data_IF_184832707578
#
_entry.id   IF_184832707578
#
_cell.length_a   1.000
_cell.length_b   1.000
_cell.length_c   1.000
_cell.angle_alpha   90.00
_cell.angle_beta   90.00
_cell.angle_gamma   90.00
#
_symmetry.space_group_name_H-M   'P 1'
#
loop_
_entity.id
_entity.type
_entity.pdbx_description
1 polymer ?
#
# COMPACT_ATOMS: atom_id res chain seq x y z
N UNK A 1 37.38 9.45 0.20
CA UNK A 1 36.75 7.82 0.49
C UNK A 1 35.59 8.42 1.08
N UNK A 2 34.14 8.85 0.38
CA UNK A 2 32.72 8.71 0.97
C UNK A 2 32.81 7.35 1.62
N UNK A 3 32.83 7.14 2.54
CA UNK A 3 32.24 6.07 3.16
C UNK A 3 30.88 6.31 3.38
N UNK A 4 30.25 5.31 2.75
CA UNK A 4 28.87 5.03 2.16
C UNK A 4 28.08 5.73 3.37
N UNK A 5 27.16 7.18 4.24
CA UNK A 5 26.84 7.03 4.90
C UNK A 5 25.32 6.43 4.97
N UNK A 6 25.57 5.46 6.50
CA UNK A 6 24.30 4.79 6.74
C UNK A 6 23.63 6.19 6.83
N UNK A 7 22.07 5.52 5.84
CA UNK A 7 21.02 6.25 5.95
C UNK A 7 20.42 5.54 6.93
N UNK A 8 19.40 6.08 7.97
CA UNK A 8 18.31 5.79 8.85
C UNK A 8 16.94 5.49 8.21
N UNK A 9 15.97 5.13 8.52
CA UNK A 9 14.48 5.60 8.51
C UNK A 9 13.49 5.10 9.46
N UNK A 10 12.75 5.84 10.00
CA UNK A 10 11.57 5.59 11.32
C UNK A 10 11.03 4.18 10.29
N UNK A 11 10.75 3.37 11.08
CA UNK A 11 9.92 2.41 10.43
C UNK A 11 8.37 2.10 11.87
N UNK A 12 7.05 1.85 11.70
CA UNK A 12 6.29 1.62 12.88
C UNK A 12 6.88 0.18 13.54
N UNK A 13 6.77 0.37 15.13
CA UNK A 13 7.55 -1.04 15.85
C UNK A 13 5.36 -1.53 16.06
N UNK A 14 4.45 -0.97 15.25
CA UNK A 14 3.06 -1.83 15.94
C UNK A 14 2.90 -2.98 15.58
N UNK A 15 2.21 -3.68 16.51
CA UNK A 15 2.44 -4.93 16.47
C UNK A 15 3.46 -5.78 16.38
N UNK A 16 4.57 -5.50 16.15
CA UNK A 16 5.90 -6.56 16.65
C UNK A 16 5.54 -7.42 17.20
N UNK A 17 5.87 -6.83 18.96
CA UNK A 17 5.26 -7.39 19.78
C UNK A 17 4.73 -8.58 19.76
N UNK A 18 3.45 -8.16 19.11
CA UNK A 18 2.93 -9.34 19.02
C UNK A 18 3.22 -10.47 18.35
N UNK A 19 3.77 -9.99 16.94
CA UNK A 19 4.22 -11.00 16.06
C UNK A 19 5.48 -12.02 16.82
N UNK A 20 6.51 -11.23 17.78
CA UNK A 20 7.76 -11.88 18.49
C UNK A 20 7.46 -13.02 19.16
N UNK A 21 6.23 -12.61 19.67
CA UNK A 21 5.24 -13.96 20.99
C UNK A 21 4.59 -14.87 20.24
N UNK A 22 4.07 -14.51 18.81
CA UNK A 22 3.42 -14.92 17.89
C UNK A 22 3.79 -16.74 17.69
N UNK A 23 3.17 -18.05 17.42
CA UNK A 23 3.41 -19.02 16.69
C UNK A 23 4.35 -19.02 15.48
N UNK A 24 3.60 -18.11 14.49
CA UNK A 24 4.74 -17.78 13.48
C UNK A 24 6.28 -17.32 13.75
N UNK A 25 6.42 -16.67 14.66
CA UNK A 25 7.65 -16.41 15.05
C UNK A 25 8.18 -17.60 15.77
N UNK A 26 7.93 -17.99 16.28
CA UNK A 26 8.20 -19.27 17.44
C UNK A 26 8.75 -20.32 16.22
N UNK A 27 8.39 -20.65 14.58
CA UNK A 27 8.54 -21.69 14.00
C UNK A 27 9.56 -21.08 12.93
N UNK A 28 9.49 -19.80 12.97
CA UNK A 28 10.31 -18.65 11.94
C UNK A 28 11.54 -18.58 12.51
N UNK A 29 11.50 -18.21 13.70
CA UNK A 29 12.82 -18.03 15.36
C UNK A 29 12.51 -19.15 16.18
N UNK A 30 12.98 -20.39 16.06
CA UNK A 30 12.78 -21.23 17.38
C UNK A 30 13.18 -21.00 18.56
N UNK A 31 14.68 -20.39 18.27
CA UNK A 31 16.18 -20.14 19.53
C UNK A 31 15.97 -18.86 19.28
N UNK A 32 15.70 -18.01 19.03
CA UNK A 32 15.47 -16.10 19.13
C UNK A 32 14.77 -15.98 20.42
N UNK A 33 15.25 -15.07 20.80
CA UNK A 33 14.35 -14.40 21.95
C UNK A 33 13.16 -13.45 21.65
N UNK A 34 12.12 -13.44 21.77
CA UNK A 34 11.22 -12.74 21.82
C UNK A 34 11.65 -10.84 21.33
N UNK A 35 12.49 -10.48 21.94
CA UNK A 35 13.55 -9.22 21.86
C UNK A 35 14.00 -9.16 20.31
N UNK A 36 15.23 -9.80 19.91
CA UNK A 36 15.59 -10.15 18.75
C UNK A 36 14.10 -10.30 17.51
N UNK A 37 13.31 -11.24 17.44
CA UNK A 37 12.19 -11.98 17.08
C UNK A 37 11.78 -10.33 15.87
N UNK A 38 11.37 -9.02 17.67
CA UNK A 38 10.50 -8.35 17.44
C UNK A 38 11.39 -7.18 16.41
N UNK A 39 13.08 -7.31 16.86
CA UNK A 39 13.99 -6.42 15.86
C UNK A 39 13.87 -6.88 14.32
N UNK A 40 13.80 -8.22 14.02
CA UNK A 40 13.72 -8.78 12.75
C UNK A 40 12.21 -8.73 12.09
N UNK A 41 10.99 -8.55 12.84
CA UNK A 41 9.73 -7.98 12.19
C UNK A 41 10.37 -6.28 11.71
N UNK A 42 10.67 -5.55 12.30
CA UNK A 42 11.06 -4.19 11.92
C UNK A 42 12.00 -3.99 10.59
N UNK A 43 13.07 -4.95 11.23
CA UNK A 43 14.12 -4.84 9.68
C UNK A 43 13.54 -5.34 8.50
N UNK A 44 12.36 -6.50 8.38
CA UNK A 44 11.40 -7.15 7.47
C UNK A 44 10.39 -6.00 6.78
N UNK A 45 9.57 -5.43 7.97
CA UNK A 45 8.97 -4.25 7.71
C UNK A 45 9.57 -3.74 6.68
N UNK A 46 10.55 -3.19 6.79
CA UNK A 46 11.47 -1.93 5.97
C UNK A 46 12.07 -2.33 4.23
N UNK A 47 11.64 -4.10 4.14
CA UNK A 47 11.88 -4.65 2.97
C UNK A 47 10.71 -4.98 2.24
N UNK A 48 9.79 -5.49 2.77
CA UNK A 48 8.28 -5.22 2.18
C UNK A 48 7.31 -5.23 3.23
N UNK A 49 6.76 -3.86 3.79
CA UNK A 49 6.02 -3.89 4.91
C UNK A 49 4.16 -5.21 5.07
N UNK A 50 4.07 -4.97 3.12
CA UNK A 50 2.54 -6.05 3.35
C UNK A 50 3.23 -7.30 3.55
N UNK A 51 4.24 -7.94 3.21
CA UNK A 51 4.77 -9.52 3.58
C UNK A 51 4.76 -9.67 4.74
N UNK A 52 5.34 -8.90 5.31
CA UNK A 52 5.51 -8.96 7.11
C UNK A 52 3.67 -8.36 8.00
N UNK A 53 3.56 -7.52 7.80
CA UNK A 53 2.51 -6.99 8.27
C UNK A 53 0.88 -7.95 8.52
N UNK A 54 1.19 -9.18 7.06
CA UNK A 54 0.42 -10.06 6.94
C UNK A 54 0.46 -11.51 8.21
N UNK A 55 1.35 -10.69 8.75
CA UNK A 55 1.59 -12.50 9.36
C UNK A 55 1.05 -11.90 10.77
N UNK A 56 0.64 -10.72 11.48
CA UNK A 56 0.03 -9.78 12.49
C UNK A 56 -1.36 -10.20 11.93
N UNK A 57 -2.25 -10.38 13.44
CA UNK A 57 -3.68 -10.06 13.76
C UNK A 57 -3.51 -8.85 13.08
N UNK A 58 -4.75 -8.54 12.41
CA UNK A 58 -4.79 -7.42 11.81
C UNK A 58 -5.39 -6.05 12.82
N UNK A 59 -6.12 -6.29 14.00
CA UNK A 59 -6.47 -5.90 15.21
C UNK A 59 -5.46 -5.66 16.19
N UNK A 60 -4.25 -6.06 16.03
CA UNK A 60 -3.15 -5.93 16.80
C UNK A 60 -2.05 -4.84 16.35
N UNK A 61 -2.49 -4.60 15.05
CA UNK A 61 -1.24 -3.72 14.21
C UNK A 61 -1.44 -2.16 14.96
N UNK A 62 -2.45 -1.67 15.50
CA UNK A 62 -2.40 -0.57 16.48
C UNK A 62 -2.98 0.31 15.55
N UNK A 63 -4.50 0.31 14.88
CA UNK A 63 -5.05 0.83 13.59
C UNK A 63 -5.79 2.28 14.41
N UNK A 64 -5.77 2.41 15.86
CA UNK A 64 -6.50 3.26 16.27
C UNK A 64 -6.27 3.63 17.47
N UNK A 65 -6.71 5.05 18.37
CA UNK A 65 -6.12 4.65 19.48
C UNK A 65 -7.36 4.38 20.54
N UNK A 66 -8.67 4.38 20.49
CA UNK A 66 -10.03 3.42 20.72
C UNK A 66 -10.40 2.20 20.55
N UNK A 67 -9.39 2.09 19.61
CA UNK A 67 -9.57 0.35 18.87
C UNK A 67 -10.15 -0.85 19.89
N UNK A 68 -9.99 -0.56 21.26
CA UNK A 68 -10.50 -1.51 21.78
C UNK A 68 -11.85 -1.18 22.44
N UNK A 69 -12.50 -0.24 22.13
CA UNK A 69 -13.56 0.32 22.61
C UNK A 69 -14.76 0.13 21.70
N UNK A 70 -14.70 -0.64 20.26
CA UNK A 70 -15.13 -1.06 19.50
C UNK A 70 -15.58 -2.15 19.34
N UNK A 71 -16.80 -2.72 18.64
CA UNK A 71 -16.75 -4.00 18.07
C UNK A 71 -15.65 -5.02 17.92
N UNK A 72 -15.31 -5.67 19.06
CA UNK A 72 -14.27 -6.55 17.99
C UNK A 72 -14.41 -7.46 17.21
N UNK A 73 -15.63 -8.01 16.69
CA UNK A 73 -15.66 -9.17 15.32
C UNK A 73 -15.83 -8.09 14.60
N UNK A 74 -16.76 -7.03 14.45
CA UNK A 74 -17.28 -6.16 13.40
C UNK A 74 -15.40 -5.44 12.86
N UNK A 75 -14.62 -4.74 13.71
CA UNK A 75 -13.27 -4.54 13.65
C UNK A 75 -12.43 -5.44 12.83
N UNK A 76 -12.37 -6.94 13.58
CA UNK A 76 -11.50 -7.58 12.69
C UNK A 76 -11.77 -7.89 11.59
N UNK A 77 -13.12 -7.99 11.58
CA UNK A 77 -13.62 -8.48 9.56
C UNK A 77 -13.48 -7.72 9.25
N UNK A 78 -13.81 -5.92 9.28
CA UNK A 78 -13.69 -4.79 8.59
C UNK A 78 -11.99 -5.10 8.29
N UNK A 79 -10.60 -5.13 9.23
CA UNK A 79 -9.90 -4.93 8.89
C UNK A 79 -9.12 -6.39 8.27
N UNK A 80 -9.99 -7.40 8.12
CA UNK A 80 -9.17 -8.98 7.43
C UNK A 80 -8.93 -7.89 5.65
N UNK A 81 -11.16 -7.69 5.50
CA UNK A 81 -11.22 -7.37 4.17
C UNK A 81 -10.03 -5.89 3.50
N UNK A 82 -9.95 -4.84 4.33
CA UNK A 82 -8.62 -4.63 4.05
C UNK A 82 -7.29 -4.98 3.40
N UNK A 83 -6.81 -5.89 4.38
CA UNK A 83 -5.64 -6.99 4.46
C UNK A 83 -5.67 -7.72 2.95
N UNK A 84 -6.94 -8.14 2.97
CA UNK A 84 -7.32 -9.09 1.45
C UNK A 84 -6.89 -8.17 0.20
N UNK A 85 -8.04 -6.96 0.02
CA UNK A 85 -7.42 -6.06 -0.89
C UNK A 85 -6.87 -5.47 -0.65
N UNK A 86 -5.51 -5.27 -0.16
CA UNK A 86 -4.53 -4.77 -0.29
C UNK A 86 -3.27 -5.85 -0.80
N UNK A 87 -3.52 -6.71 -0.43
CA UNK A 87 -3.04 -7.85 -0.82
C UNK A 87 -3.32 -8.60 -2.23
N UNK A 88 -4.48 -8.38 -2.50
CA UNK A 88 -4.99 -8.64 -4.15
C UNK A 88 -3.91 -7.80 -4.86
N UNK A 89 -4.87 -6.27 -4.42
CA UNK A 89 -4.34 -5.18 -5.51
C UNK A 89 -2.81 -5.43 -5.92
N UNK A 90 -1.73 -5.67 -4.69
CA UNK A 90 -0.66 -5.45 -4.86
C UNK A 90 -0.46 -6.89 -5.97
N UNK A 91 -1.29 -8.46 -5.75
CA UNK A 91 -0.22 -9.29 -6.44
C UNK A 91 0.58 -10.41 -4.93
N UNK A 92 0.86 -11.47 -5.55
CA UNK A 92 1.59 -12.08 -5.03
C UNK A 92 2.26 -12.92 -5.92
N UNK A 93 4.15 -13.41 -5.55
CA UNK A 93 4.84 -14.35 -6.24
C UNK A 93 4.36 -15.48 -5.80
N UNK A 94 4.12 -16.22 -6.44
CA UNK A 94 3.54 -17.95 -5.88
C UNK A 94 4.67 -18.49 -5.35
N UNK A 95 6.13 -18.39 -5.54
CA UNK A 95 7.22 -18.93 -5.65
C UNK A 95 8.17 -18.46 -4.54
N UNK A 96 7.50 -17.25 -3.92
CA UNK A 96 8.47 -16.68 -3.28
C UNK A 96 7.09 -16.13 -1.99
N UNK A 97 6.00 -15.82 -2.22
CA UNK A 97 5.30 -15.60 -1.28
C UNK A 97 5.24 -16.74 0.59
N UNK A 98 5.07 -16.26 1.33
CA UNK A 98 4.93 -17.10 2.71
C UNK A 98 3.29 -17.74 2.94
N UNK A 99 3.22 -18.44 3.52
CA UNK A 99 1.53 -19.32 3.83
C UNK A 99 0.63 -17.89 4.80
N UNK A 100 1.36 -17.20 5.65
CA UNK A 100 0.42 -16.29 5.24
C UNK A 100 -0.38 -15.00 4.43
N UNK A 101 0.58 -14.80 3.52
CA UNK A 101 0.52 -13.99 2.39
C UNK A 101 -0.52 -14.66 1.79
N UNK A 102 -0.24 -15.74 1.01
CA UNK A 102 -1.18 -16.95 0.37
C UNK A 102 -2.54 -17.01 1.31
N UNK A 103 -2.59 -16.66 2.19
CA UNK A 103 -4.00 -16.88 2.86
C UNK A 103 -4.75 -15.92 2.54
N UNK A 104 -4.37 -14.96 2.82
CA UNK A 104 -5.42 -13.72 1.94
C UNK A 104 -5.69 -13.16 0.41
N UNK A 105 -5.03 -13.88 -0.51
CA UNK A 105 -5.56 -14.00 -1.75
C UNK A 105 -7.14 -14.42 -1.89
N UNK A 106 -7.23 -13.97 -2.86
CA UNK A 106 -9.12 -14.35 -3.14
C UNK A 106 -9.56 -15.60 -3.37
N UNK A 107 -10.15 -16.52 -2.22
CA UNK A 107 -10.47 -17.41 -2.55
C UNK A 107 -9.19 -18.66 -1.79
N UNK A 108 -8.26 -18.31 -1.63
CA UNK A 108 -6.77 -19.41 -0.73
C UNK A 108 -7.40 -18.93 0.86
N UNK A 109 -7.82 -19.93 1.39
CA UNK A 109 -7.66 -19.78 2.94
C UNK A 109 -6.28 -20.30 3.47
N UNK A 110 -5.84 -20.18 4.87
CA UNK A 110 -4.86 -20.75 5.56
C UNK A 110 -4.68 -21.91 4.82
N UNK A 111 -5.51 -23.18 5.07
CA UNK A 111 -5.41 -24.26 4.74
C UNK A 111 -5.01 -24.79 3.33
N UNK A 112 -5.03 -24.13 2.58
CA UNK A 112 -5.17 -24.04 1.28
C UNK A 112 -3.63 -23.05 0.78
N UNK A 113 -2.86 -22.35 1.45
CA UNK A 113 -2.02 -21.46 1.49
C UNK A 113 -0.64 -22.67 1.72
N UNK A 114 -0.87 -23.47 2.55
CA UNK A 114 0.01 -24.17 3.56
C UNK A 114 0.10 -25.28 2.23
N UNK A 115 -0.76 -25.79 1.85
CA UNK A 115 -0.84 -27.14 0.67
C UNK A 115 0.11 -26.47 -0.83
N UNK A 116 -0.14 -25.06 -1.20
CA UNK A 116 0.68 -24.60 -2.17
C UNK A 116 1.88 -24.17 -1.80
N UNK A 117 1.94 -24.23 -0.51
CA UNK A 117 4.12 -24.05 0.08
C UNK A 117 4.63 -25.22 -0.27
N UNK A 118 3.61 -26.49 0.22
CA UNK A 118 4.22 -27.70 0.73
C UNK A 118 4.19 -28.26 -1.12
N UNK A 119 3.44 -27.83 -1.70
CA UNK A 119 3.53 -28.33 -3.71
C UNK A 119 4.62 -27.79 -3.59
N UNK A 120 4.75 -26.29 -3.66
CA UNK A 120 6.12 -25.56 -4.35
C UNK A 120 7.47 -26.55 -3.63
N UNK A 121 7.17 -26.69 -2.64
CA UNK A 121 8.73 -27.17 -1.76
C UNK A 121 9.15 -28.69 -2.27
N UNK A 122 7.95 -29.32 -3.02
CA UNK A 122 8.29 -30.64 -3.58
C UNK A 122 8.55 -30.60 -4.81
N UNK A 123 7.96 -29.90 -5.81
CA UNK A 123 7.42 -29.87 -7.16
C UNK A 123 9.13 -28.97 -7.48
N UNK A 124 9.67 -28.26 -6.68
CA UNK A 124 10.80 -26.73 -6.93
C UNK A 124 10.21 -25.82 -7.61
N UNK A 125 8.75 -25.49 -7.05
CA UNK A 125 8.36 -23.64 -7.55
C UNK A 125 7.69 -24.35 -8.72
N UNK A 126 6.34 -23.26 -9.00
CA UNK A 126 5.39 -23.50 -10.49
C UNK A 126 5.95 -22.67 -11.18
N UNK A 127 5.67 -23.38 -12.40
CA UNK A 127 6.15 -23.02 -14.16
C UNK A 127 5.05 -22.62 -14.96
N UNK A 128 4.21 -22.51 -14.10
CA UNK A 128 2.55 -21.66 -14.89
C UNK A 128 1.63 -21.95 -13.87
N UNK A 129 0.22 -21.18 -14.35
CA UNK A 129 -0.50 -21.04 -13.06
C UNK A 129 -1.36 -22.23 -13.45
N UNK A 130 -1.60 -23.41 -14.90
CA UNK A 130 -2.18 -23.92 -14.25
C UNK A 130 -1.78 -24.96 -13.44
N UNK A 131 -0.55 -24.84 -13.28
CA UNK A 131 0.17 -26.31 -12.12
C UNK A 131 -0.68 -26.07 -10.81
N UNK A 132 -1.20 -24.92 -10.43
CA UNK A 132 -2.09 -24.37 -9.19
C UNK A 132 -3.31 -25.55 -9.39
N UNK A 133 -3.83 -26.24 -10.32
CA UNK A 133 -5.39 -27.69 -10.36
C UNK A 133 -4.03 -28.61 -9.64
N UNK A 134 -2.96 -28.62 -9.82
CA UNK A 134 -2.08 -29.97 -9.27
C UNK A 134 -1.86 -29.77 -7.31
N UNK A 135 -2.57 -28.79 -7.08
CA UNK A 135 -2.17 -28.81 -5.55
C UNK A 135 -3.97 -29.08 -4.86
N UNK A 136 -3.06 -30.20 -3.92
CA UNK A 136 -4.40 -30.84 -3.14
C UNK A 136 -5.70 -29.60 -2.78
N UNK A 137 -6.62 -30.25 -2.64
CA UNK A 137 -8.12 -29.19 -3.07
C UNK A 137 -7.66 -27.79 -3.39
N UNK A 138 -7.20 -27.78 -3.98
CA UNK A 138 -7.51 -27.11 -5.44
C UNK A 138 -8.07 -27.22 -6.35
N UNK A 139 -9.19 -25.89 -6.64
CA UNK A 139 -10.24 -26.69 -7.83
C UNK A 139 -10.36 -25.57 -8.90
N UNK A 140 -11.17 -25.64 -9.74
CA UNK A 140 -11.64 -24.59 -10.95
C UNK A 140 -11.99 -23.42 -10.55
N UNK A 141 -13.09 -23.56 -9.13
CA UNK A 141 -13.56 -22.17 -9.24
C UNK A 141 -12.48 -21.30 -8.00
N UNK A 142 -11.61 -22.00 -7.36
CA UNK A 142 -10.58 -21.46 -6.64
C UNK A 142 -9.36 -21.16 -7.39
N UNK A 143 -9.70 -21.55 -8.56
CA UNK A 143 -8.20 -20.96 -9.66
C UNK A 143 -8.68 -19.87 -9.75
N UNK A 144 -10.24 -19.53 -10.49
CA UNK A 144 -10.90 -18.48 -11.42
C UNK A 144 -10.84 -17.42 -10.30
N UNK A 145 -11.16 -17.49 -9.30
CA UNK A 145 -10.91 -16.53 -8.18
C UNK A 145 -9.77 -16.30 -7.54
N UNK A 146 -8.49 -16.60 -7.88
CA UNK A 146 -7.27 -16.54 -7.33
C UNK A 146 -5.98 -16.21 -8.78
N UNK A 147 -6.39 -17.03 -9.56
CA UNK A 147 -5.37 -17.14 -10.66
C UNK A 147 -4.69 -15.44 -11.31
N UNK A 148 -5.73 -14.28 -11.31
CA UNK A 148 -5.01 -13.02 -11.50
C UNK A 148 -4.57 -12.02 -10.23
N UNK A 149 -4.35 -12.88 -9.26
CA UNK A 149 -3.38 -12.51 -8.17
C UNK A 149 -2.28 -12.89 -7.87
N UNK A 150 -1.78 -14.32 -8.92
CA UNK A 150 -0.68 -14.69 -8.04
C UNK A 150 0.53 -14.70 -9.87
N UNK A 151 1.31 -14.26 -9.63
CA UNK A 151 2.39 -13.90 -10.58
C UNK A 151 3.38 -15.27 -10.42
N UNK A 152 3.80 -15.53 -11.97
CA UNK A 152 5.34 -16.43 -12.03
C UNK A 152 5.90 -15.65 -13.00
N UNK A 153 7.34 -14.99 -12.54
CA UNK A 153 8.03 -13.95 -13.22
C UNK A 153 8.85 -14.95 -14.29
N UNK A 154 9.15 -16.23 -13.86
CA UNK A 154 10.35 -16.94 -14.78
C UNK A 154 9.30 -18.07 -15.24
N UNK A 155 8.06 -17.57 -15.68
CA UNK A 155 7.12 -18.98 -16.10
C UNK A 155 6.92 -19.33 -17.73
N UNK A 156 6.38 -20.30 -17.75
CA UNK A 156 6.39 -20.67 -19.57
C UNK A 156 5.50 -19.56 -20.22
N UNK A 157 4.69 -19.20 -19.63
CA UNK A 157 3.89 -18.52 -20.33
C UNK A 157 4.38 -16.58 -19.50
N UNK A 158 4.61 -16.15 -20.69
CA UNK A 158 4.95 -14.45 -20.02
C UNK A 158 4.12 -14.16 -19.66
N UNK A 159 2.51 -14.01 -19.87
CA UNK A 159 1.23 -13.61 -19.22
C UNK A 159 1.40 -13.63 -18.10
N UNK A 160 1.73 -15.36 -17.21
CA UNK A 160 2.04 -15.07 -16.04
C UNK A 160 2.66 -14.71 -15.03
N UNK A 161 3.17 -13.62 -15.69
CA UNK A 161 3.52 -12.50 -14.94
C UNK A 161 3.10 -11.24 -14.70
N UNK A 162 2.05 -11.40 -15.84
CA UNK A 162 1.16 -10.38 -15.38
C UNK A 162 -0.17 -9.89 -14.58
N UNK A 163 -0.90 -9.00 -14.54
CA UNK A 163 -2.25 -9.15 -14.13
C UNK A 163 -3.53 -9.30 -14.83
N UNK A 164 -2.95 -10.09 -16.37
CA UNK A 164 -4.14 -10.52 -17.00
C UNK A 164 -4.47 -12.29 -16.41
N UNK A 165 -6.01 -12.12 -15.86
CA UNK A 165 -6.41 -13.25 -15.66
C UNK A 165 -6.32 -14.45 -17.13
N UNK A 166 -5.87 -15.73 -16.79
CA UNK A 166 -5.91 -16.89 -17.59
C UNK A 166 -7.38 -16.90 -18.62
N UNK A 167 -8.71 -16.78 -18.04
CA UNK A 167 -9.35 -16.32 -19.04
C UNK A 167 -9.47 -15.75 -20.40
N UNK A 168 -8.86 -14.85 -20.52
CA UNK A 168 -8.08 -13.33 -21.59
C UNK A 168 -6.97 -14.28 -22.62
N UNK A 169 -6.20 -15.81 -21.95
CA UNK A 169 -5.18 -15.37 -22.39
C UNK A 169 -5.23 -16.47 -23.99
N UNK A 170 -6.52 -17.04 -24.14
CA UNK A 170 -7.21 -17.57 -25.59
C UNK A 170 -7.41 -16.63 -27.05
N UNK A 171 -7.58 -15.34 -25.94
CA UNK A 171 -7.71 -14.54 -27.08
C UNK A 171 -6.91 -13.42 -27.29
N UNK A 172 -5.68 -13.35 -26.51
CA UNK A 172 -4.44 -12.75 -26.51
C UNK A 172 -3.49 -13.52 -28.13
N UNK A 173 -3.68 -14.75 -27.22
CA UNK A 173 -2.69 -15.54 -28.41
C UNK A 173 -3.28 -15.78 -29.83
N UNK A 174 -4.68 -15.58 -29.99
CA UNK A 174 -5.44 -15.61 -31.10
C UNK A 174 -5.04 -14.50 -32.10
N UNK A 175 -5.14 -12.75 -31.10
CA UNK A 175 -4.46 -12.02 -31.92
C UNK A 175 -2.69 -11.75 -32.56
N UNK A 176 -2.49 -12.59 -31.49
CA UNK A 176 -0.92 -12.52 -31.61
C UNK A 176 -0.52 -13.61 -32.68
N UNK A 177 -1.50 -14.44 -32.66
CA UNK A 177 -1.27 -15.28 -34.30
C UNK A 177 -1.65 -14.75 -35.54
N UNK A 178 -2.98 -13.54 -35.26
CA UNK A 178 -3.11 -13.34 -36.69
C UNK A 178 -2.26 -12.43 -37.15
N UNK A 179 -1.78 -11.55 -35.95
CA UNK A 179 -0.56 -10.50 -36.16
C UNK A 179 1.06 -11.18 -36.46
N UNK A 180 0.93 -12.43 -36.62
CA UNK A 180 2.53 -13.24 -36.50
C UNK A 180 3.33 -12.54 -35.69
N UNK A 181 2.62 -12.11 -34.76
CA UNK A 181 3.66 -11.71 -33.37
C UNK A 181 3.82 -13.02 -32.12
N UNK A 182 5.17 -13.40 -31.67
CA UNK A 182 5.27 -13.94 -30.61
C UNK A 182 4.79 -13.19 -29.20
N UNK A 183 4.16 -14.51 -28.15
CA UNK A 183 3.91 -13.41 -27.20
C UNK A 183 4.77 -12.94 -26.66
N UNK A 184 6.03 -12.94 -26.12
CA UNK A 184 7.42 -12.41 -25.46
C UNK A 184 7.49 -11.19 -25.92
N UNK A 185 7.24 -10.87 -27.22
CA UNK A 185 7.38 -9.54 -28.18
C UNK A 185 6.75 -8.65 -27.90
N UNK A 186 5.05 -9.33 -27.53
CA UNK A 186 4.04 -8.23 -27.12
C UNK A 186 4.32 -7.65 -25.73
N UNK A 187 5.13 -8.65 -24.72
CA UNK A 187 5.45 -7.77 -23.58
C UNK A 187 6.55 -6.37 -23.47
N UNK A 188 6.81 -7.10 -24.13
CA UNK A 188 8.45 -5.54 -24.81
C UNK A 188 8.02 -4.56 -25.00
N UNK A 189 7.15 -4.72 -26.19
CA UNK A 189 7.09 -4.08 -27.43
C UNK A 189 5.64 -3.12 -27.45
N UNK A 190 6.55 -1.71 -26.91
CA UNK A 190 5.02 -1.03 -27.00
C UNK A 190 4.82 -0.31 -28.06
N UNK A 191 4.63 -0.44 -29.59
CA UNK A 191 4.53 -0.36 -30.50
C UNK A 191 2.90 -1.46 -30.91
N UNK A 192 3.22 -2.66 -30.24
CA UNK A 192 2.81 -3.93 -30.68
C UNK A 192 1.40 -3.73 -29.62
N UNK A 193 1.73 -3.41 -28.41
CA UNK A 193 0.85 -2.79 -27.49
C UNK A 193 -0.16 -1.84 -27.96
N UNK A 194 0.50 -0.38 -28.54
CA UNK A 194 -0.10 0.13 -29.26
C UNK A 194 -1.09 0.09 -30.22
N UNK A 195 -0.94 -1.03 -31.29
CA UNK A 195 -1.43 -1.90 -32.05
C UNK A 195 -3.24 -2.27 -31.37
N UNK A 196 -2.71 -3.46 -30.46
CA UNK A 196 -3.36 -3.70 -29.76
C UNK A 196 -4.74 -2.97 -28.96
N UNK A 197 -4.48 -1.66 -28.49
CA UNK A 197 -4.89 -0.86 -27.76
C UNK A 197 -6.15 -0.13 -28.85
N UNK A 198 -5.84 -0.19 -30.06
CA UNK A 198 -6.59 0.40 -31.23
C UNK A 198 -7.03 -0.78 -32.02
N UNK A 199 -7.62 -1.94 -31.69
CA UNK A 199 -7.83 -2.85 -32.63
C UNK A 199 -9.07 -3.17 -31.53
N UNK A 200 -10.05 -2.54 -32.42
CA UNK A 200 -11.85 -2.14 -32.04
C UNK A 200 -12.50 -3.95 -32.03
N UNK A 201 -11.62 -4.76 -32.53
CA UNK A 201 -12.30 -6.45 -33.10
C UNK A 201 -12.18 -6.69 -31.46
N UNK A 202 -10.45 -7.17 -31.02
CA UNK A 202 -10.42 -7.36 -30.03
C UNK A 202 -10.99 -6.49 -28.84
N UNK A 203 -11.29 -4.98 -28.73
CA UNK A 203 -11.89 -4.31 -27.58
C UNK A 203 -13.30 -5.05 -27.70
N UNK A 204 -14.22 -5.27 -28.50
CA UNK A 204 -15.17 -5.58 -28.49
C UNK A 204 -15.89 -7.38 -28.22
N UNK A 205 -14.07 -8.48 -28.36
CA UNK A 205 -14.81 -9.29 -27.90
C UNK A 205 -14.36 -9.72 -26.09
N UNK A 206 -13.65 -8.67 -25.54
CA UNK A 206 -13.09 -9.03 -24.53
C UNK A 206 -14.20 -7.59 -23.25
N UNK A 207 -14.76 -6.37 -24.01
CA UNK A 207 -15.05 -5.46 -23.01
C UNK A 207 -13.68 -4.35 -23.21
N UNK A 208 -14.77 -3.40 -23.25
CA UNK A 208 -13.83 -2.00 -22.39
C UNK A 208 -13.06 -2.15 -21.41
N UNK A 209 -13.87 -2.41 -20.37
CA UNK A 209 -12.87 -2.10 -18.91
C UNK A 209 -11.90 -3.34 -19.23
N UNK A 210 -11.92 -4.60 -19.05
CA UNK A 210 -10.91 -5.35 -19.56
C UNK A 210 -9.92 -5.41 -20.63
N UNK A 211 -10.29 -4.71 -21.40
CA UNK A 211 -9.15 -4.02 -22.71
C UNK A 211 -8.55 -3.07 -21.90
N UNK A 212 -8.79 -2.41 -21.22
CA UNK A 212 -8.08 -1.51 -20.72
C UNK A 212 -7.36 -2.05 -19.67
N UNK A 213 -7.77 -3.24 -19.02
CA UNK A 213 -6.70 -3.49 -17.81
C UNK A 213 -6.02 -4.47 -18.40
N UNK A 214 -6.50 -5.36 -19.85
CA UNK A 214 -4.86 -6.00 -20.43
C UNK A 214 -3.98 -5.20 -20.81
N UNK A 215 -4.49 -3.98 -21.51
CA UNK A 215 -3.30 -2.90 -21.89
C UNK A 215 -2.54 -2.68 -21.04
N UNK A 216 -2.97 -2.02 -19.92
CA UNK A 216 -2.21 -1.86 -19.20
C UNK A 216 -1.63 -2.22 -17.91
N UNK A 217 -1.58 -3.65 -18.19
CA UNK A 217 -1.40 -4.87 -17.18
C UNK A 217 -0.09 -5.28 -18.81
N UNK A 218 0.08 -5.34 -19.76
CA UNK A 218 0.81 -5.18 -20.90
C UNK A 218 2.20 -4.02 -21.19
N UNK A 219 1.47 -3.01 -20.71
CA UNK A 219 2.88 -1.51 -20.55
C UNK A 219 3.05 -1.75 -19.53
N UNK A 220 2.74 -2.48 -18.27
CA UNK A 220 3.51 -2.47 -17.18
C UNK A 220 3.24 -4.14 -16.47
N UNK A 221 3.80 -4.88 -16.72
CA UNK A 221 3.89 -6.30 -16.47
C UNK A 221 4.28 -6.92 -15.33
N UNK A 222 5.20 -5.83 -14.77
CA UNK A 222 6.00 -5.93 -13.17
C UNK A 222 5.35 -5.00 -12.55
N UNK A 223 4.18 -4.44 -12.85
CA UNK A 223 4.20 -2.87 -12.01
C UNK A 223 3.95 -3.35 -10.38
N UNK A 224 4.21 -2.56 -9.74
CA UNK A 224 4.09 -2.85 -8.28
C UNK A 224 3.20 -1.41 -7.99
N UNK A 225 1.75 -1.36 -7.57
CA UNK A 225 1.04 -0.42 -7.90
C UNK A 225 1.27 0.13 -5.99
N UNK A 226 1.95 0.08 -5.23
CA UNK A 226 2.58 1.04 -3.99
C UNK A 226 3.71 1.89 -4.75
N UNK A 227 3.43 2.98 -4.05
CA UNK A 227 4.33 4.16 -4.92
C UNK A 227 5.48 4.04 -3.96
N UNK A 228 6.82 4.46 -4.74
CA UNK A 228 7.83 4.30 -4.03
C UNK A 228 8.58 4.72 -2.74
N UNK A 229 9.10 3.98 -2.07
CA UNK A 229 9.40 4.37 -0.56
C UNK A 229 10.63 5.78 -0.77
N UNK A 230 10.03 6.54 -0.01
CA UNK A 230 10.63 8.06 0.66
C UNK A 230 11.31 7.99 2.08
N UNK A 231 12.81 8.05 1.85
CA UNK A 231 13.18 8.29 3.34
C UNK A 231 12.86 9.73 3.73
N UNK A 232 12.52 9.64 5.01
CA UNK A 232 11.99 10.91 5.37
C UNK A 232 13.21 11.34 6.53
N UNK A 233 14.00 12.36 6.01
CA UNK A 233 15.40 12.74 6.83
C UNK A 233 15.24 13.38 7.66
N UNK A 234 15.19 13.08 9.56
CA UNK A 234 14.46 13.91 10.23
C UNK A 234 16.21 14.53 11.03
N UNK A 235 15.99 15.32 11.62
CA UNK A 235 16.92 16.31 11.95
C UNK A 235 17.41 15.42 12.60
N UNK A 236 19.04 15.63 12.79
CA UNK A 236 20.06 14.52 13.87
C UNK A 236 20.47 15.21 14.69
N UNK A 237 20.37 16.15 15.37
CA UNK A 237 20.38 17.22 16.18
C UNK A 237 19.28 17.48 17.41
N UNK A 238 18.43 16.57 17.44
CA UNK A 238 17.11 16.36 18.28
C UNK A 238 17.34 14.92 18.57
N UNK A 239 16.93 14.61 19.59
CA UNK A 239 16.77 13.22 20.17
C UNK A 239 16.12 12.98 21.52
N UNK A 240 15.73 14.28 22.08
CA UNK A 240 14.71 14.05 22.63
C UNK A 240 13.45 15.42 23.36
N UNK A 241 12.58 15.46 24.24
CA UNK A 241 12.03 17.04 24.26
C UNK A 241 12.42 17.49 24.81
N UNK A 242 13.96 17.81 25.53
CA UNK A 242 14.54 18.77 25.64
C UNK A 242 15.56 19.35 24.80
N UNK A 243 15.45 18.82 23.67
CA UNK A 243 16.21 19.55 22.38
C UNK A 243 15.55 20.56 21.51
N UNK A 244 14.04 20.56 22.01
CA UNK A 244 13.22 20.96 21.26
C UNK A 244 13.17 22.85 21.50
N UNK A 245 12.53 23.56 20.82
CA UNK A 245 12.48 24.82 20.58
C UNK A 245 11.05 25.33 20.35
N UNK A 246 10.72 26.17 21.32
CA UNK A 246 9.29 26.92 20.89
C UNK A 246 9.75 27.60 19.86
N UNK A 247 8.70 27.77 19.00
CA UNK A 247 8.86 28.76 17.69
C UNK A 247 9.78 28.02 16.41
N UNK A 248 10.37 26.73 16.46
CA UNK A 248 11.49 25.66 15.58
C UNK A 248 10.86 25.04 14.97
N UNK A 249 10.92 24.88 13.45
CA UNK A 249 9.98 24.24 12.94
C UNK A 249 11.01 22.79 12.55
N UNK A 250 10.04 21.74 12.63
CA UNK A 250 10.78 20.82 12.10
C UNK A 250 9.48 19.59 10.98
N UNK A 251 10.61 18.81 10.40
CA UNK A 251 9.70 17.78 9.45
C UNK A 251 9.08 16.35 10.43
N UNK A 252 8.28 16.42 10.60
CA UNK A 252 7.12 14.69 10.76
C UNK A 252 6.87 14.62 10.30
N UNK A 253 6.31 13.08 10.75
CA UNK A 253 5.56 12.35 10.01
C UNK A 253 4.13 11.82 11.11
N UNK A 254 3.02 12.18 9.71
CA UNK A 254 1.46 12.01 11.00
C UNK A 254 1.37 10.27 10.90
N UNK A 255 0.98 10.22 12.20
CA UNK A 255 1.16 9.15 12.92
C UNK A 255 -0.55 8.13 13.18
N UNK A 256 -1.19 9.47 13.52
CA UNK A 256 -2.28 9.06 13.56
C UNK A 256 -3.26 10.08 13.47
N UNK A 257 -4.35 10.06 13.21
CA UNK A 257 -5.58 11.28 12.71
C UNK A 257 -6.87 11.06 13.84
N UNK A 258 -7.08 12.38 14.03
CA UNK A 258 -8.78 11.71 15.12
C UNK A 258 -9.27 12.86 14.68
N UNK A 259 -10.55 13.29 14.90
CA UNK A 259 -11.56 14.34 14.64
C UNK A 259 -11.06 15.80 15.45
N UNK A 260 -10.19 15.82 16.63
CA UNK A 260 -9.96 16.99 17.22
C UNK A 260 -8.11 17.42 16.37
N UNK A 261 -7.57 16.69 15.58
CA UNK A 261 -6.39 17.16 15.23
C UNK A 261 -5.47 15.55 14.40
N UNK A 262 -4.54 15.68 14.50
CA UNK A 262 -3.20 15.00 14.28
C UNK A 262 -2.21 14.56 14.99
N UNK A 263 -1.72 13.82 15.82
CA UNK A 263 -0.11 13.26 15.97
C UNK A 263 0.66 13.26 15.26
N UNK A 264 1.89 13.75 15.33
CA UNK A 264 2.88 14.38 14.44
C UNK A 264 4.08 13.63 15.16
N UNK A 265 4.64 12.17 14.32
CA UNK A 265 6.32 11.80 15.08
C UNK A 265 7.47 13.21 14.50
N UNK A 266 8.19 13.64 15.55
CA UNK A 266 9.15 14.64 14.69
C UNK A 266 10.35 14.08 14.62
N UNK A 267 10.92 12.59 15.08
CA UNK A 267 12.09 12.04 15.69
C UNK A 267 12.56 12.30 16.74
N UNK A 268 11.30 11.79 18.03
CA UNK A 268 11.68 11.66 18.97
C UNK A 268 10.67 10.79 19.30
N UNK A 269 10.58 10.13 20.71
CA UNK A 269 10.04 9.30 21.52
C UNK A 269 8.30 9.82 21.87
N UNK A 270 8.34 11.09 21.68
CA UNK A 270 6.83 11.04 22.16
C UNK A 270 6.14 11.74 20.89
N UNK A 271 4.92 11.78 20.36
CA UNK A 271 4.39 12.30 19.16
C UNK A 271 3.70 14.10 19.82
N UNK A 272 4.02 14.58 19.09
CA UNK A 272 3.37 16.51 18.99
C UNK A 272 1.87 16.25 18.85
N UNK A 273 1.11 16.81 19.25
CA UNK A 273 -0.46 17.03 18.60
C UNK A 273 -0.53 18.28 17.61
N UNK A 274 -1.33 18.46 16.39
CA UNK A 274 -1.82 19.08 15.74
C UNK A 274 -2.81 19.24 15.80
N UNK A 275 -3.25 20.40 16.41
CA UNK A 275 -4.93 20.23 16.48
C UNK A 275 -5.58 21.04 15.21
N UNK A 276 -7.20 20.74 15.02
CA UNK A 276 -7.54 20.80 14.04
C UNK A 276 -7.85 22.14 12.85
N UNK A 277 -7.44 23.30 14.04
CA UNK A 277 -7.04 24.44 13.98
C UNK A 277 -5.83 24.90 13.59
N UNK A 278 -4.87 24.35 13.74
CA UNK A 278 -3.58 24.05 13.65
C UNK A 278 -3.24 23.66 12.15
N UNK A 279 -4.11 22.74 11.34
CA UNK A 279 -3.37 21.96 10.14
C UNK A 279 -3.31 22.97 8.83
N UNK A 280 -3.49 23.57 8.58
CA UNK A 280 -4.01 24.88 7.55
C UNK A 280 -4.44 26.10 8.33
N UNK A 281 -3.83 26.84 6.96
CA UNK A 281 -4.76 28.38 7.05
C UNK A 281 -5.75 28.59 6.95
N UNK A 282 -6.67 27.39 5.99
CA UNK A 282 -7.67 27.49 5.91
C UNK A 282 -8.58 26.79 6.99
N UNK A 283 -10.23 26.75 6.95
CA UNK A 283 -10.84 26.05 8.04
C UNK A 283 -11.06 24.33 7.18
N UNK A 284 -10.56 23.65 8.31
CA UNK A 284 -10.62 21.99 8.23
C UNK A 284 -12.11 22.04 8.65
N UNK A 285 -12.49 21.09 7.89
CA UNK A 285 -13.99 20.27 8.59
C UNK A 285 -13.66 18.93 9.36
N UNK A 286 -12.53 18.85 8.46
CA UNK A 286 -11.81 17.01 8.97
C UNK A 286 -11.03 16.86 8.59
N UNK A 287 -9.99 16.65 9.54
CA UNK A 287 -8.36 16.29 9.48
C UNK A 287 -8.08 15.83 8.29
N UNK A 288 -9.18 14.25 8.00
CA UNK A 288 -8.91 13.01 7.34
C UNK A 288 -9.17 14.22 5.42
N UNK A 289 -9.30 15.09 5.57
CA UNK A 289 -9.75 15.12 4.37
C UNK A 289 -8.19 16.45 3.73
N UNK A 290 -7.61 16.57 4.80
CA UNK A 290 -6.27 17.21 4.49
C UNK A 290 -4.83 16.54 4.76
N UNK A 291 -4.87 15.72 5.81
CA UNK A 291 -4.16 14.91 6.33
C UNK A 291 -4.61 13.46 5.79
N UNK A 292 -2.91 12.99 5.61
CA UNK A 292 -3.02 11.03 5.42
C UNK A 292 -2.16 10.79 6.35
N UNK A 293 -2.37 9.57 7.10
CA UNK A 293 -1.55 8.56 7.93
C UNK A 293 -0.13 8.37 7.10
N UNK A 294 1.00 8.39 7.55
CA UNK A 294 2.38 8.11 6.81
C UNK A 294 2.91 9.61 6.46
N UNK A 295 1.96 10.82 6.09
CA UNK A 295 2.49 12.10 5.37
C UNK A 295 3.37 12.88 6.47
N UNK A 296 4.91 12.78 5.17
CA UNK A 296 5.75 14.31 5.81
C UNK A 296 4.91 15.40 5.63
N UNK A 297 5.00 16.00 7.08
CA UNK A 297 4.20 17.41 7.59
C UNK A 297 5.71 18.34 7.96
N UNK A 298 5.63 19.39 7.60
CA UNK A 298 6.78 20.38 8.49
C UNK A 298 5.55 20.95 9.22
N UNK A 299 5.82 20.93 10.35
CA UNK A 299 5.34 21.82 11.92
C UNK A 299 5.84 21.95 12.60
N UNK A 300 5.71 23.60 13.11
CA UNK A 300 6.40 24.58 14.07
C UNK A 300 6.22 24.14 15.43
N UNK A 301 6.87 23.93 16.55
CA UNK A 301 6.43 23.69 18.16
C UNK A 301 5.89 24.89 18.57
N UNK A 302 4.69 25.16 19.45
CA UNK A 302 3.75 26.38 19.41
C UNK A 302 3.97 26.31 20.80
N UNK A 303 4.51 24.58 21.34
CA UNK A 303 4.32 24.75 22.83
C UNK A 303 4.69 23.28 23.45
N UNK A 304 5.66 23.19 24.64
CA UNK A 304 6.58 21.85 25.05
C UNK A 304 6.02 21.87 26.81
N UNK A 305 5.35 21.12 27.15
CA UNK A 305 5.01 20.75 28.44
C UNK A 305 5.71 19.67 29.17
N UNK A 306 6.96 19.87 29.68
CA UNK A 306 7.94 18.69 29.82
C UNK A 306 7.46 17.91 31.00
N UNK A 307 6.52 18.46 31.75
CA UNK A 307 5.98 17.51 33.00
C UNK A 307 5.26 16.37 32.53
N UNK A 308 4.23 16.84 31.67
CA UNK A 308 3.11 15.91 30.90
C UNK A 308 3.59 14.96 29.69
N UNK A 309 4.86 15.60 29.11
CA UNK A 309 5.59 15.51 28.08
C UNK A 309 4.72 15.66 26.81
N UNK A 310 4.13 16.52 26.43
CA UNK A 310 3.27 16.88 25.52
C UNK A 310 3.84 18.05 24.52
N UNK A 311 3.45 17.93 23.32
CA UNK A 311 4.14 19.07 22.13
C UNK A 311 2.99 19.24 21.49
N UNK A 312 2.82 20.68 21.41
CA UNK A 312 1.72 21.27 20.53
C UNK A 312 2.38 21.90 19.69
N UNK A 313 1.89 21.20 18.26
CA UNK A 313 2.51 22.31 16.38
C UNK A 313 1.38 22.61 15.91
N UNK A 314 1.76 23.35 15.30
CA UNK A 314 1.02 24.03 14.09
C UNK A 314 2.09 24.07 12.67
N UNK A 315 0.93 23.75 11.78
CA UNK A 315 1.21 24.02 10.02
C UNK A 315 1.30 25.49 9.48
N UNK A 316 0.57 26.15 10.03
CA UNK A 316 0.11 27.20 9.80
C UNK A 316 1.29 28.44 9.60
N UNK A 317 1.16 29.18 8.52
CA UNK A 317 2.42 30.37 8.21
C UNK A 317 1.77 31.29 9.34
N UNK A 318 2.72 32.04 10.19
CA UNK A 318 2.13 32.84 11.57
C UNK A 318 2.34 33.91 10.87
N UNK A 319 1.53 34.81 11.12
CA UNK A 319 1.54 36.56 11.20
C UNK A 319 2.98 37.14 11.40
N UNK A 320 4.12 36.31 11.43
CA UNK A 320 5.70 36.78 11.78
C UNK A 320 6.53 36.27 10.79
N UNK A 321 7.46 37.28 10.40
CA UNK A 321 8.20 37.16 9.06
C UNK A 321 9.35 36.20 9.19
N UNK A 322 9.76 34.84 7.97
CA UNK A 322 11.13 35.34 7.56
C UNK A 322 10.72 34.29 6.41
N UNK A 323 11.76 34.61 5.26
CA UNK A 323 11.47 33.97 4.30
C UNK A 323 12.23 32.04 3.98
N UNK A 324 11.43 31.61 3.29
CA UNK A 324 11.99 30.53 2.92
C UNK A 324 10.80 30.18 1.72
N UNK A 325 11.75 30.42 0.12
CA UNK A 325 11.13 30.09 -1.09
C UNK A 325 10.53 29.04 -1.43
N UNK A 326 9.77 29.49 -2.38
CA UNK A 326 8.90 28.27 -3.30
C UNK A 326 10.23 27.19 -4.00
N UNK A 327 10.08 26.04 -3.28
CA UNK A 327 10.20 25.11 -3.90
C UNK A 327 9.82 23.70 -3.18
N UNK A 328 8.46 23.10 -3.60
CA UNK A 328 8.58 22.54 -4.81
C UNK A 328 7.17 22.45 -5.46
N UNK A 329 6.76 22.98 -6.45
CA UNK A 329 5.33 22.51 -7.24
C UNK A 329 6.02 22.41 -8.75
N UNK A 330 6.80 21.53 -8.84
CA UNK A 330 7.12 21.20 -10.27
C UNK A 330 5.49 20.04 -11.02
N UNK A 331 4.32 20.89 -11.35
CA UNK A 331 3.95 21.39 -12.41
C UNK A 331 3.12 19.55 -13.16
N UNK A 332 1.67 20.36 -12.55
CA UNK A 332 0.83 20.01 -13.84
C UNK A 332 0.08 21.17 -14.55
N UNK A 333 0.60 21.48 -15.40
CA UNK A 333 0.08 22.82 -16.37
C UNK A 333 -1.45 21.84 -17.14
N UNK A 334 -2.72 22.65 -16.64
CA UNK A 334 -3.98 22.88 -17.37
C UNK A 334 -4.00 23.77 -18.92
N UNK A 335 -4.19 23.63 -20.04
CA UNK A 335 -4.78 24.64 -20.77
C UNK A 335 -5.57 25.41 -20.67
N UNK A 336 -5.53 26.68 -21.04
CA UNK A 336 -6.55 27.98 -20.75
C UNK A 336 -8.04 27.61 -21.07
N UNK A 337 -8.48 28.42 -20.24
CA UNK A 337 -10.16 28.64 -20.49
C UNK A 337 -10.29 29.29 -21.74
N UNK A 338 -11.36 28.86 -22.51
CA UNK A 338 -12.16 29.98 -23.25
C UNK A 338 -13.93 29.13 -22.31
N UNK A 339 -13.97 31.10 -22.79
CA UNK A 339 -15.74 30.92 -22.06
C UNK A 339 -16.65 30.32 -23.07
N UNK A 340 -17.47 30.14 -22.78
CA UNK A 340 -19.62 30.74 -22.83
C UNK A 340 -20.22 29.48 -21.42
N UNK A 341 -21.93 30.59 -21.40
CA UNK A 341 -22.90 29.61 -21.16
C UNK A 341 -23.06 28.55 -20.70
N UNK A 342 -24.28 28.90 -19.73
CA UNK A 342 -25.66 27.89 -19.28
C UNK A 342 -26.00 26.67 -19.73
N UNK A 343 -25.46 25.94 -18.78
CA UNK A 343 -26.84 25.30 -18.61
C UNK A 343 -27.17 24.13 -16.94
N UNK A 344 -27.90 24.26 -16.77
CA UNK A 344 -28.23 23.89 -15.45
C UNK A 344 -27.73 21.86 -15.61
N UNK A 345 -27.42 21.49 -14.72
CA UNK A 345 -26.53 20.14 -14.50
C UNK A 345 -25.99 19.67 -13.54
N UNK A 346 -26.53 18.95 -12.81
CA UNK A 346 -26.08 18.49 -11.44
C UNK A 346 -24.52 18.28 -11.10
N UNK A 347 -24.33 18.67 -9.43
CA UNK A 347 -23.19 18.87 -8.89
C UNK A 347 -21.88 16.20 -9.17
N UNK A 348 -21.08 17.18 -9.35
CA UNK A 348 -20.20 15.52 -9.28
C UNK A 348 -20.29 14.82 -8.06
N UNK A 349 -21.06 13.39 -8.92
CA UNK A 349 -20.75 12.82 -7.59
C UNK A 349 -19.49 12.35 -7.11
N UNK A 350 -19.01 12.48 -6.11
CA UNK A 350 -17.80 11.27 -5.18
C UNK A 350 -18.08 10.25 -5.86
N UNK A 351 -16.94 9.39 -5.91
CA UNK A 351 -17.46 7.71 -6.30
C UNK A 351 -17.62 7.27 -5.08
N UNK A 352 -17.77 7.40 -3.66
CA UNK A 352 -18.53 7.17 -2.67
C UNK A 352 -19.97 7.17 -2.10
N UNK A 353 -20.85 7.89 -3.13
CA UNK A 353 -21.64 8.88 -2.67
C UNK A 353 -23.10 7.56 -3.01
N UNK A 354 -22.48 6.33 -2.99
CA UNK A 354 -23.32 4.98 -3.36
C UNK A 354 -23.49 4.18 -1.82
N UNK A 355 -22.38 4.83 -1.04
CA UNK A 355 -22.87 3.78 0.69
C UNK A 355 -23.39 4.53 1.66
N UNK A 356 -23.69 5.60 1.42
CA UNK A 356 -24.90 6.87 2.32
C UNK A 356 -25.45 6.15 2.67
N UNK A 357 -26.69 4.66 2.16
CA UNK A 357 -27.91 4.44 2.66
C UNK A 357 -27.79 2.79 3.40
N UNK A 358 -26.23 2.73 3.50
CA UNK A 358 -26.09 1.25 4.19
C UNK A 358 -26.01 1.45 5.94
N UNK A 359 -27.12 1.67 6.04
CA UNK A 359 -27.44 1.40 7.78
C UNK A 359 -26.96 -0.26 7.98
N UNK A 360 -26.10 0.13 9.37
CA UNK A 360 -25.37 -0.95 10.11
C UNK A 360 -26.11 -0.73 11.25
#
# INVERSE_FOLDING_TARGET
NKLNKIKATLISESGASIYSTSEIARKEFPDLDPTVRGAISIARRFQDPLAELVKIDPKSIGVGQYQHDVNQSKLKKSLEEVVESCVNYVGVDINTASAPLLSYISGIGPALAKNVVSFREKEGGFKSRDELLKVSRFNEKIYQQSAGFMRIYQGKNPLDSTFIHPENYSKIESWASMNKVKLEALIEDSALINKLEKDKNFEDEVGDFTHKDIISSLKAPSQDPRSEFKSIEFRDDIKSIEDLKVGEWYTGVVNNITKFGAFVDIGIKESGLLHISQISDTFVKDPLSVLKVGQEVKAQVLDVDYERKRISLSCKKGKGDHNYAEYSSSSVKQPGKKSKKNSQGAAPKSPFSALKNFKV
#
